data_IF_913143680741
#
_entry.id   IF_913143680741
#
_cell.length_a   1.000
_cell.length_b   1.000
_cell.length_c   1.000
_cell.angle_alpha   90.00
_cell.angle_beta   90.00
_cell.angle_gamma   90.00
#
_symmetry.space_group_name_H-M   'P 1'
#
loop_
_entity.id
_entity.type
_entity.pdbx_description
1 polymer ?
#
# COMPACT_ATOMS: atom_id res chain seq x y z
N UNK A 1 -15.82 5.75 -4.19
CA UNK A 1 -14.46 6.14 -4.04
C UNK A 1 -15.46 8.21 -4.57
N UNK A 2 -15.07 9.16 -3.78
CA UNK A 2 -15.75 10.28 -3.63
C UNK A 2 -14.54 10.82 -4.04
N UNK A 3 -14.26 11.41 -5.91
CA UNK A 3 -13.35 12.33 -6.04
C UNK A 3 -14.15 13.64 -6.02
N UNK A 4 -13.10 15.13 -5.65
CA UNK A 4 -13.18 16.21 -5.24
C UNK A 4 -11.87 16.78 -5.53
N UNK A 5 -12.23 18.31 -5.50
CA UNK A 5 -11.48 19.18 -6.12
C UNK A 5 -11.26 19.26 -7.76
N UNK A 6 -10.19 19.29 -8.03
CA UNK A 6 -9.65 19.30 -9.46
C UNK A 6 -9.99 17.98 -10.21
N UNK A 7 -10.21 16.71 -9.81
CA UNK A 7 -10.48 15.35 -10.83
C UNK A 7 -12.13 15.03 -10.04
N UNK A 8 -12.68 16.22 -9.68
CA UNK A 8 -14.65 16.24 -9.57
C UNK A 8 -14.59 15.05 -10.54
N UNK A 9 -14.61 16.10 -12.04
CA UNK A 9 -15.08 15.27 -13.62
C UNK A 9 -14.64 13.91 -13.92
N UNK A 10 -13.76 13.28 -12.79
CA UNK A 10 -13.69 11.76 -12.84
C UNK A 10 -14.65 11.25 -12.06
N UNK A 11 -15.85 11.44 -11.18
CA UNK A 11 -16.93 10.92 -11.05
C UNK A 11 -17.53 10.17 -12.29
N UNK A 12 -17.73 10.66 -13.58
CA UNK A 12 -18.26 10.58 -14.45
C UNK A 12 -17.75 9.35 -14.84
N UNK A 13 -18.63 8.21 -15.21
CA UNK A 13 -18.05 7.04 -15.62
C UNK A 13 -16.96 6.71 -16.84
N UNK A 14 -17.68 7.65 -17.96
CA UNK A 14 -17.32 7.67 -19.41
C UNK A 14 -15.78 8.46 -19.35
N UNK A 15 -15.90 9.81 -18.74
CA UNK A 15 -14.46 10.41 -18.60
C UNK A 15 -13.67 9.88 -17.53
N UNK A 16 -14.00 8.92 -16.79
CA UNK A 16 -13.02 8.11 -15.99
C UNK A 16 -12.61 7.07 -16.80
N UNK A 17 -13.54 6.48 -17.86
CA UNK A 17 -12.81 5.43 -18.39
C UNK A 17 -12.15 5.76 -19.43
N UNK A 18 -12.13 6.95 -20.03
CA UNK A 18 -11.30 7.92 -21.28
C UNK A 18 -10.12 8.11 -20.37
N UNK A 19 -9.84 8.70 -19.03
CA UNK A 19 -8.95 8.75 -18.26
C UNK A 19 -8.24 8.06 -18.07
N UNK A 20 -8.49 6.72 -17.93
CA UNK A 20 -7.61 5.44 -17.73
C UNK A 20 -7.05 5.07 -19.01
N UNK A 21 -7.73 5.24 -20.20
CA UNK A 21 -7.18 4.59 -21.72
C UNK A 21 -6.16 5.58 -22.24
N UNK A 22 -6.26 7.25 -21.81
CA UNK A 22 -5.71 8.03 -22.29
C UNK A 22 -4.17 8.46 -22.23
N UNK A 23 -4.27 7.44 -20.01
CA UNK A 23 -3.02 7.61 -19.77
C UNK A 23 -2.33 6.08 -19.76
N UNK A 24 -2.81 4.94 -20.47
CA UNK A 24 -2.91 3.55 -20.51
C UNK A 24 -1.93 4.02 -22.06
N UNK A 25 -2.09 5.05 -22.85
CA UNK A 25 -1.07 5.12 -24.43
C UNK A 25 -0.04 4.99 -24.04
N UNK A 26 0.69 5.32 -23.28
CA UNK A 26 2.37 4.57 -23.18
C UNK A 26 2.40 3.23 -23.03
N UNK A 27 3.58 3.21 -23.62
CA UNK A 27 4.49 2.29 -23.28
C UNK A 27 4.75 2.23 -21.59
N UNK A 28 4.01 1.58 -20.67
CA UNK A 28 4.85 0.89 -19.80
C UNK A 28 6.26 0.70 -19.89
N UNK A 29 6.93 0.99 -19.57
CA UNK A 29 8.82 0.70 -19.67
C UNK A 29 8.62 0.84 -18.03
N UNK A 30 8.50 -0.36 -17.67
CA UNK A 30 9.08 -1.00 -16.85
C UNK A 30 10.27 -1.15 -16.83
N UNK A 31 10.95 -0.23 -15.59
CA UNK A 31 12.34 -0.42 -15.64
C UNK A 31 12.54 -1.08 -14.05
N UNK A 32 12.77 -2.19 -14.74
CA UNK A 32 13.48 -3.36 -14.13
C UNK A 32 14.88 -2.87 -13.95
N UNK A 33 15.26 -2.29 -12.49
CA UNK A 33 15.93 -2.74 -11.86
C UNK A 33 17.07 -4.15 -11.39
N UNK A 34 18.02 -4.50 -12.24
CA UNK A 34 19.33 -5.51 -11.75
C UNK A 34 18.44 -6.04 -10.49
N UNK A 35 18.13 -7.11 -10.03
CA UNK A 35 17.88 -7.78 -8.87
C UNK A 35 19.21 -7.09 -7.79
N UNK A 36 18.88 -6.63 -6.43
CA UNK A 36 19.21 -6.62 -5.55
C UNK A 36 20.71 -7.19 -5.36
N UNK A 37 22.31 -6.98 -5.43
CA UNK A 37 23.11 -7.87 -5.49
C UNK A 37 23.39 -9.26 -4.83
N UNK A 38 23.05 -9.55 -3.82
CA UNK A 38 22.73 -10.64 -2.91
C UNK A 38 20.95 -11.12 -2.11
N UNK A 39 20.66 -12.14 -1.50
CA UNK A 39 19.25 -12.38 -1.23
C UNK A 39 19.53 -11.70 0.47
N UNK A 40 20.59 -11.46 1.25
CA UNK A 40 20.51 -11.12 2.21
C UNK A 40 20.16 -9.21 1.68
N UNK A 41 20.77 -8.42 0.81
CA UNK A 41 20.31 -7.40 0.40
C UNK A 41 18.66 -6.95 0.16
N UNK A 42 18.13 -8.22 -0.63
CA UNK A 42 16.79 -8.33 -0.63
C UNK A 42 15.74 -8.41 0.41
N UNK A 43 16.63 -9.31 1.49
CA UNK A 43 15.36 -9.27 2.54
C UNK A 43 15.47 -8.38 3.42
N UNK A 44 16.69 -7.38 3.69
CA UNK A 44 16.77 -6.74 4.81
C UNK A 44 16.28 -5.15 3.60
N UNK A 45 16.18 -5.15 2.50
CA UNK A 45 15.57 -4.09 2.00
C UNK A 45 13.93 -4.39 1.96
N UNK A 46 13.34 -5.62 1.93
CA UNK A 46 11.93 -5.60 2.25
C UNK A 46 11.61 -5.69 3.54
N UNK A 47 12.53 -5.98 4.40
CA UNK A 47 12.11 -5.94 6.07
C UNK A 47 11.93 -4.58 6.41
N UNK A 48 13.01 -3.75 5.85
CA UNK A 48 13.01 -2.19 6.05
C UNK A 48 11.51 -1.87 5.37
N UNK A 49 10.72 -2.05 4.14
CA UNK A 49 9.66 -1.68 3.75
C UNK A 49 8.23 -2.45 4.26
N UNK A 50 8.58 -3.51 4.79
CA UNK A 50 7.36 -3.94 5.70
C UNK A 50 7.28 -3.03 6.83
N UNK A 51 8.48 -3.23 7.79
CA UNK A 51 8.58 -3.06 9.43
C UNK A 51 8.16 -1.69 9.98
N UNK A 52 9.01 -0.85 8.91
CA UNK A 52 9.21 0.58 9.35
C UNK A 52 7.50 1.30 8.76
N UNK A 53 7.40 2.59 9.46
CA UNK A 53 6.12 2.90 9.50
C UNK A 53 6.30 4.46 8.90
N UNK A 54 6.42 5.15 9.69
CA UNK A 54 6.39 6.69 8.96
C UNK A 54 7.97 7.29 8.84
N UNK A 55 8.79 6.83 10.11
CA UNK A 55 10.21 7.72 10.33
C UNK A 55 11.00 6.82 11.38
N UNK A 56 12.41 6.49 11.23
CA UNK A 56 13.18 5.85 12.15
C UNK A 56 13.44 6.00 13.40
N UNK A 57 13.36 5.70 14.42
CA UNK A 57 13.86 6.06 15.63
C UNK A 57 15.20 6.96 16.06
N UNK A 58 15.93 6.10 15.17
CA UNK A 58 17.46 6.79 15.09
C UNK A 58 17.21 8.56 14.84
N UNK A 59 16.23 8.72 13.52
CA UNK A 59 15.79 9.97 13.00
C UNK A 59 15.69 10.92 14.17
N UNK A 60 14.76 10.79 14.78
CA UNK A 60 14.20 11.26 16.21
C UNK A 60 15.43 12.24 16.68
N UNK A 61 15.80 13.31 16.81
CA UNK A 61 16.78 13.69 17.57
C UNK A 61 16.04 14.15 18.84
N UNK A 62 15.62 14.91 19.09
CA UNK A 62 14.92 15.59 20.29
C UNK A 62 13.17 15.59 20.42
N UNK A 63 12.82 15.38 21.85
CA UNK A 63 11.59 15.19 21.96
C UNK A 63 11.46 16.37 23.63
N UNK A 64 10.63 17.00 22.93
CA UNK A 64 10.13 18.28 24.28
C UNK A 64 8.49 18.30 23.84
N UNK A 65 7.88 19.04 25.08
CA UNK A 65 6.82 19.68 25.33
C UNK A 65 6.28 20.45 24.01
N UNK A 66 7.13 21.48 23.57
CA UNK A 66 6.85 22.32 22.81
C UNK A 66 7.08 21.75 21.13
N UNK A 67 7.82 20.64 20.94
CA UNK A 67 8.16 20.04 20.00
C UNK A 67 9.18 18.86 19.33
N UNK A 68 8.93 18.33 18.32
CA UNK A 68 9.99 16.94 17.90
C UNK A 68 10.46 17.11 17.21
N UNK A 69 11.64 17.32 17.04
CA UNK A 69 13.07 17.78 15.96
C UNK A 69 13.40 16.07 15.40
N UNK A 70 13.45 16.24 14.19
CA UNK A 70 13.76 15.39 13.01
C UNK A 70 14.50 15.57 12.05
N UNK A 71 15.58 14.45 11.63
CA UNK A 71 16.26 14.54 10.45
C UNK A 71 15.22 14.14 9.81
N UNK A 72 15.36 14.32 8.34
CA UNK A 72 15.03 13.76 7.14
C UNK A 72 15.72 14.26 5.84
N UNK A 73 15.75 13.02 4.67
CA UNK A 73 16.21 13.65 3.69
C UNK A 73 15.45 14.54 2.78
N UNK A 74 15.85 15.49 2.13
CA UNK A 74 15.46 16.03 1.05
C UNK A 74 15.71 15.92 -0.63
N UNK A 75 15.10 14.96 -0.92
CA UNK A 75 15.46 14.99 -2.62
C UNK A 75 15.08 15.94 -3.60
N UNK A 76 14.21 16.63 -3.13
CA UNK A 76 14.44 17.94 -3.73
C UNK A 76 15.29 18.88 -4.09
N UNK A 77 16.16 18.63 -2.68
CA UNK A 77 17.68 19.53 -2.63
C UNK A 77 18.86 18.53 -2.96
N UNK A 78 18.43 17.63 -4.00
CA UNK A 78 19.89 16.51 -4.18
C UNK A 78 20.20 15.46 -2.65
N UNK A 79 18.85 15.64 -2.08
CA UNK A 79 18.89 14.16 -1.48
C UNK A 79 19.64 14.64 -0.23
N UNK A 80 19.92 15.95 0.10
CA UNK A 80 20.77 16.04 1.35
C UNK A 80 19.81 16.08 2.62
N UNK A 81 20.66 15.81 3.88
CA UNK A 81 19.85 15.65 5.06
C UNK A 81 19.90 16.97 6.01
N UNK A 82 18.69 16.77 5.97
CA UNK A 82 17.86 18.51 7.15
C UNK A 82 17.75 18.09 8.02
N UNK A 83 17.57 19.22 9.19
CA UNK A 83 16.36 19.00 10.19
C UNK A 83 15.26 19.84 10.38
N UNK A 84 14.13 19.10 10.66
CA UNK A 84 13.12 19.75 10.63
C UNK A 84 12.34 19.73 12.50
N UNK A 85 11.68 20.76 13.05
CA UNK A 85 11.15 20.45 13.88
C UNK A 85 9.36 21.06 13.67
N UNK A 86 8.61 20.15 14.50
CA UNK A 86 7.25 20.65 14.45
C UNK A 86 6.63 20.26 15.52
N UNK A 87 5.36 20.94 15.49
CA UNK A 87 4.66 20.87 17.34
C UNK A 87 4.55 19.60 17.06
N UNK A 88 4.18 19.11 18.51
CA UNK A 88 3.81 17.45 18.66
C UNK A 88 2.92 17.17 18.17
N UNK A 89 1.79 17.60 18.35
CA UNK A 89 0.19 17.42 17.66
C UNK A 89 0.50 17.36 15.83
N UNK A 90 1.14 18.36 15.35
CA UNK A 90 1.12 18.41 14.17
C UNK A 90 2.48 16.80 13.76
N UNK A 91 3.55 16.51 14.04
CA UNK A 91 3.95 15.06 14.31
C UNK A 91 3.21 14.58 14.49
N UNK A 92 2.56 14.17 15.59
CA UNK A 92 1.39 12.96 15.77
C UNK A 92 0.33 12.67 14.44
N UNK A 93 -0.13 13.63 14.10
CA UNK A 93 -1.27 13.85 12.85
C UNK A 93 -0.24 13.12 11.64
N UNK A 94 0.82 13.76 11.44
CA UNK A 94 1.55 13.31 10.29
C UNK A 94 2.05 11.53 10.32
N UNK A 95 2.38 11.40 11.54
CA UNK A 95 2.55 9.98 11.96
C UNK A 95 1.60 8.96 11.89
N UNK A 96 0.34 9.11 12.26
CA UNK A 96 -0.95 8.73 12.43
C UNK A 96 -0.91 8.80 10.61
N UNK A 97 -0.99 9.09 9.43
CA UNK A 97 -1.42 9.09 8.45
C UNK A 97 -0.62 8.13 7.88
N UNK A 98 0.58 8.00 8.35
CA UNK A 98 1.39 6.32 7.86
C UNK A 98 0.58 4.97 8.47
N UNK A 99 -0.48 4.98 9.42
CA UNK A 99 -0.27 3.75 10.19
C UNK A 99 -2.13 3.28 9.19
N UNK A 100 -2.17 1.77 8.73
CA UNK A 100 -3.10 1.78 8.00
C UNK A 100 -4.21 1.69 8.85
N UNK A 101 -5.62 1.92 8.72
CA UNK A 101 -6.93 1.38 9.32
C UNK A 101 -6.95 0.02 9.19
N UNK A 102 -7.72 -0.20 10.05
CA UNK A 102 -8.06 -1.73 10.22
C UNK A 102 -8.23 -2.15 9.17
N UNK A 103 -8.20 -3.72 8.85
CA UNK A 103 -8.54 -3.99 7.47
C UNK A 103 -7.57 -4.04 6.37
N UNK A 104 -6.68 -2.69 6.77
CA UNK A 104 -5.76 -2.92 5.38
C UNK A 104 -4.42 -3.28 5.68
N UNK A 105 -3.98 -3.80 4.81
CA UNK A 105 -2.76 -4.41 4.24
C UNK A 105 -1.65 -3.96 4.01
N UNK A 106 -0.72 -3.87 4.49
CA UNK A 106 0.69 -2.82 3.81
C UNK A 106 1.24 -3.87 2.39
N UNK A 107 1.22 -5.05 2.66
CA UNK A 107 1.94 -6.23 1.82
C UNK A 107 0.43 -6.52 0.87
N UNK A 108 0.05 -6.14 -0.62
CA UNK A 108 -0.38 -6.36 -1.53
C UNK A 108 -0.04 -7.00 -2.16
N UNK A 109 -0.38 -8.78 -2.29
CA UNK A 109 -0.33 -9.68 -3.38
C UNK A 109 -1.01 -9.01 -4.55
N UNK A 110 0.02 -9.21 -5.78
CA UNK A 110 -0.68 -8.49 -7.26
C UNK A 110 -0.49 -10.16 -8.44
N UNK A 111 -0.70 -10.16 -9.38
CA UNK A 111 -0.92 -11.07 -10.14
C UNK A 111 -1.63 -12.22 -10.40
N UNK A 112 -1.54 -13.30 -10.07
CA UNK A 112 -2.03 -14.79 -9.76
C UNK A 112 -1.90 -14.78 -8.54
N UNK A 113 -1.60 -14.01 -7.54
CA UNK A 113 -1.88 -14.18 -5.79
C UNK A 113 -2.53 -12.80 -5.74
N UNK A 114 -3.00 -12.25 -6.66
CA UNK A 114 -4.18 -10.98 -6.61
C UNK A 114 -5.47 -11.45 -5.39
N UNK A 115 -5.93 -10.90 -4.54
CA UNK A 115 -7.13 -12.03 -3.42
C UNK A 115 -8.12 -11.96 -4.41
N UNK A 116 -8.76 -11.07 -5.42
CA UNK A 116 -9.86 -11.28 -6.30
C UNK A 116 -9.81 -12.64 -7.04
N UNK A 117 -8.84 -13.48 -7.39
CA UNK A 117 -8.06 -13.94 -8.74
C UNK A 117 -7.33 -15.53 -8.08
N UNK A 118 -7.14 -15.18 -6.99
CA UNK A 118 -5.65 -15.89 -6.14
C UNK A 118 -6.09 -17.67 -6.21
N UNK A 119 -7.47 -17.69 -5.82
CA UNK A 119 -8.16 -19.36 -5.78
C UNK A 119 -8.64 -19.48 -6.89
N UNK A 120 -8.72 -19.23 -8.39
CA UNK A 120 -9.03 -19.82 -9.39
C UNK A 120 -7.47 -19.68 -10.46
N UNK A 121 -6.72 -18.67 -10.24
CA UNK A 121 -5.46 -18.85 -10.70
C UNK A 121 -4.29 -20.47 -10.01
N UNK A 122 -4.46 -20.48 -8.48
CA UNK A 122 -3.73 -21.01 -7.76
C UNK A 122 -4.06 -22.56 -7.94
N UNK A 123 -5.61 -22.81 -8.50
CA UNK A 123 -5.94 -23.98 -8.94
C UNK A 123 -5.56 -24.33 -10.48
N UNK A 124 -5.66 -23.56 -11.36
CA UNK A 124 -4.93 -23.68 -12.64
C UNK A 124 -3.65 -23.81 -12.55
N UNK A 125 -2.52 -23.07 -11.67
CA UNK A 125 -1.23 -23.30 -11.72
C UNK A 125 -0.72 -24.79 -10.83
N UNK A 126 -1.42 -25.02 -10.01
CA UNK A 126 -1.43 -26.78 -9.37
C UNK A 126 -2.00 -27.91 -10.20
N UNK A 127 -3.14 -27.81 -10.85
CA UNK A 127 -2.98 -28.77 -12.26
C UNK A 127 -2.32 -28.52 -13.19
N UNK A 128 -1.70 -27.71 -13.94
CA UNK A 128 -0.54 -27.23 -14.63
C UNK A 128 0.93 -28.32 -14.50
N UNK A 129 0.91 -27.77 -12.73
CA UNK A 129 2.18 -28.65 -12.16
C UNK A 129 1.59 -30.18 -11.95
N UNK A 130 0.74 -30.89 -11.89
CA UNK A 130 0.20 -32.14 -11.77
C UNK A 130 0.57 -31.77 -10.21
N UNK A 131 -0.24 -30.89 -9.39
CA UNK A 131 -0.54 -31.00 -8.00
C UNK A 131 -1.98 -31.72 -7.58
N UNK A 132 -2.02 -32.29 -6.58
CA UNK A 132 -3.09 -32.58 -5.74
C UNK A 132 -3.92 -31.16 -4.87
N UNK A 133 -4.84 -30.50 -5.96
CA UNK A 133 -5.79 -29.80 -5.29
C UNK A 133 -6.35 -30.19 -4.06
N UNK A 134 -5.78 -29.67 -2.92
CA UNK A 134 -6.52 -29.46 -1.65
C UNK A 134 -7.51 -28.58 -1.64
N UNK A 135 -8.74 -28.31 -1.56
CA UNK A 135 -9.65 -28.03 -1.24
C UNK A 135 -10.44 -27.65 0.27
N UNK A 136 -9.24 -26.22 0.64
CA UNK A 136 -9.74 -25.45 1.45
C UNK A 136 -11.30 -24.81 1.99
N UNK A 137 -12.02 -25.58 2.92
CA UNK A 137 -13.07 -24.91 3.07
C UNK A 137 -13.05 -23.68 4.30
N UNK A 138 -12.82 -22.55 3.33
CA UNK A 138 -13.22 -20.76 4.02
C UNK A 138 -14.39 -21.02 5.26
N UNK A 139 -14.08 -20.86 6.01
CA UNK A 139 -15.22 -20.02 7.11
C UNK A 139 -15.38 -18.88 6.98
N UNK A 140 -16.45 -18.49 6.44
CA UNK A 140 -16.52 -16.67 6.26
C UNK A 140 -16.93 -16.31 7.70
N UNK A 141 -16.02 -15.80 8.10
CA UNK A 141 -16.30 -14.75 9.39
C UNK A 141 -16.20 -13.32 8.79
N UNK A 142 -17.62 -13.18 8.36
CA UNK A 142 -18.41 -12.20 7.94
C UNK A 142 -17.54 -10.72 8.97
N UNK A 143 -17.09 -10.20 8.82
CA UNK A 143 -16.48 -8.79 9.68
C UNK A 143 -17.72 -7.62 9.81
N UNK A 144 -18.44 -7.81 10.62
CA UNK A 144 -19.62 -7.32 11.01
C UNK A 144 -19.07 -5.29 11.48
N UNK A 145 -19.16 -4.53 11.10
CA UNK A 145 -19.42 -3.07 11.14
C UNK A 145 -20.34 -2.78 12.83
N UNK A 146 -19.39 -2.58 13.60
CA UNK A 146 -20.47 -2.17 15.08
C UNK A 146 -21.05 -0.79 15.00
N UNK A 147 -20.94 -0.23 14.00
CA UNK A 147 -21.83 1.03 14.02
C UNK A 147 -22.90 1.14 12.98
N UNK A 148 -22.44 0.28 11.95
CA UNK A 148 -23.41 0.40 10.34
C UNK A 148 -24.56 -0.26 10.43
N UNK A 149 -24.27 -1.79 10.78
CA UNK A 149 -25.56 -2.33 10.67
C UNK A 149 -25.90 -3.06 9.17
N UNK A 150 -25.10 -2.98 8.15
CA UNK A 150 -24.67 -3.94 7.09
C UNK A 150 -23.60 -4.30 7.14
N UNK A 151 -23.48 -5.05 6.66
CA UNK A 151 -22.16 -6.27 6.31
C UNK A 151 -21.52 -5.41 5.13
N UNK A 152 -20.34 -5.18 5.74
CA UNK A 152 -19.41 -4.46 4.70
C UNK A 152 -19.04 -5.65 3.90
N UNK A 153 -20.46 -5.72 2.68
CA UNK A 153 -20.02 -6.12 1.00
C UNK A 153 -18.92 -5.89 0.95
N UNK A 154 -17.52 -6.80 0.91
CA UNK A 154 -16.70 -6.94 0.49
C UNK A 154 -17.34 -6.80 -1.31
N UNK A 155 -16.72 -5.63 -2.18
CA UNK A 155 -17.31 -5.69 -3.87
C UNK A 155 -16.47 -5.98 -3.77
N UNK A 156 -17.07 -7.69 -4.10
CA UNK A 156 -17.01 -8.81 -5.18
C UNK A 156 -17.14 -8.08 -6.44
N UNK A 157 -15.98 -7.35 -7.34
CA UNK A 157 -16.40 -6.37 -7.98
C UNK A 157 -16.18 -7.86 -9.52
N UNK A 158 -17.45 -8.01 -9.95
CA UNK A 158 -17.50 -9.14 -11.24
C UNK A 158 -16.69 -8.50 -12.19
#
# INVERSE_FOLDING_TARGET
>A
MTFSGSIEHLRDRQLFDYFLLDRNRGLFRIFSKAPFGTTEAVVKYLGRYTHRVAIANSRILEVTDDGVEFSYRDYRDGGKTKTMRLNPVEFLRRFLSHVLPKGFQKIRSYGFLAGSIKTKMLTRIRQALKMAVETVKKSASALKCPECKPVICCLSVN
#
